data_IF_641901281074
#
_entry.id   IF_641901281074
#
_cell.length_a   1.000
_cell.length_b   1.000
_cell.length_c   1.000
_cell.angle_alpha   90.00
_cell.angle_beta   90.00
_cell.angle_gamma   90.00
#
_symmetry.space_group_name_H-M   'P 1'
#
loop_
_entity.id
_entity.type
_entity.pdbx_description
1 polymer ?
#
# COMPACT_ATOMS: atom_id res chain seq x y z
N UNK A 1 21.41 -0.77 -31.37
CA UNK A 1 20.62 -1.84 -30.98
C UNK A 1 19.64 -1.14 -29.82
N UNK A 2 18.67 -0.87 -29.84
CA UNK A 2 17.29 -0.31 -29.38
C UNK A 2 16.40 -1.57 -28.82
N UNK A 3 16.58 -1.45 -27.39
CA UNK A 3 15.57 -2.25 -26.37
C UNK A 3 14.19 -1.81 -26.91
N UNK A 4 13.69 -2.62 -27.42
CA UNK A 4 12.07 -2.45 -27.12
C UNK A 4 11.52 -3.05 -26.14
N UNK A 5 11.03 -1.75 -25.17
CA UNK A 5 11.06 -2.21 -23.95
C UNK A 5 9.50 -3.03 -24.31
N UNK A 6 8.91 -3.84 -24.09
CA UNK A 6 7.87 -4.53 -24.50
C UNK A 6 6.80 -3.98 -23.34
N UNK A 7 5.76 -3.23 -23.65
CA UNK A 7 4.39 -2.66 -22.85
C UNK A 7 4.09 -4.09 -22.84
N UNK A 8 4.18 -4.55 -21.45
CA UNK A 8 2.39 -5.33 -21.13
C UNK A 8 1.35 -4.84 -21.02
N UNK A 9 1.05 -5.00 -22.64
CA UNK A 9 -0.82 -4.60 -22.75
C UNK A 9 -1.15 -6.25 -22.44
N UNK A 10 -1.60 -5.75 -20.99
CA UNK A 10 -2.74 -6.83 -20.23
C UNK A 10 -3.04 -7.06 -18.84
N UNK A 11 -2.57 -6.30 -18.32
CA UNK A 11 -3.11 -6.63 -16.71
C UNK A 11 -3.80 -5.15 -16.83
N UNK A 12 -5.36 -5.21 -16.28
CA UNK A 12 -6.45 -3.93 -16.17
C UNK A 12 -5.59 -3.64 -15.20
N UNK A 13 -5.39 -2.19 -15.32
CA UNK A 13 -5.09 -1.11 -13.83
C UNK A 13 -5.91 -1.03 -12.97
N UNK A 14 -5.60 -1.32 -11.55
CA UNK A 14 -6.86 -1.13 -10.85
C UNK A 14 -7.50 0.04 -10.49
N UNK A 15 -8.71 0.76 -9.98
CA UNK A 15 -9.27 1.87 -10.15
C UNK A 15 -8.90 3.03 -9.19
N UNK A 16 -8.21 2.48 -8.44
CA UNK A 16 -6.74 2.82 -7.33
C UNK A 16 -5.58 3.13 -7.69
N UNK A 17 -5.33 2.45 -9.12
CA UNK A 17 -3.58 2.65 -9.48
C UNK A 17 -3.50 3.93 -10.81
N UNK A 18 -2.98 4.70 -10.76
CA UNK A 18 -2.26 6.29 -11.10
C UNK A 18 -1.93 5.27 -12.45
N UNK A 19 -1.75 6.38 -13.45
CA UNK A 19 -1.15 6.15 -15.34
C UNK A 19 -0.15 6.63 -14.79
N UNK A 20 0.72 5.49 -15.01
CA UNK A 20 2.60 5.45 -14.70
C UNK A 20 2.58 7.11 -15.98
N UNK A 21 2.38 7.31 -16.88
CA UNK A 21 2.21 8.21 -17.83
C UNK A 21 2.90 9.82 -17.27
N UNK A 22 2.59 9.71 -16.25
CA UNK A 22 2.27 11.03 -15.28
C UNK A 22 3.29 11.27 -14.05
N UNK A 23 4.28 10.19 -13.64
CA UNK A 23 5.30 9.80 -13.14
C UNK A 23 6.55 11.33 -14.04
N UNK A 24 7.06 12.27 -13.07
CA UNK A 24 7.75 12.97 -14.25
C UNK A 24 9.00 11.72 -14.47
N UNK A 25 9.53 11.59 -15.83
CA UNK A 25 10.77 11.46 -15.56
C UNK A 25 12.37 11.32 -14.38
N UNK A 26 11.77 10.77 -13.17
CA UNK A 26 12.81 10.86 -12.28
C UNK A 26 13.76 10.59 -12.76
N UNK A 27 15.07 10.92 -13.02
CA UNK A 27 16.02 10.97 -13.51
C UNK A 27 16.52 10.00 -12.34
N UNK A 28 16.84 8.29 -13.03
CA UNK A 28 17.33 7.63 -11.53
C UNK A 28 18.47 7.94 -10.95
N UNK A 29 18.17 8.59 -9.89
CA UNK A 29 18.80 9.10 -9.22
C UNK A 29 19.59 8.00 -8.32
N UNK A 30 20.58 7.54 -8.79
CA UNK A 30 21.93 6.18 -8.37
C UNK A 30 21.61 6.40 -7.05
N UNK A 31 20.73 5.49 -6.21
CA UNK A 31 20.85 5.60 -5.19
C UNK A 31 22.15 5.27 -4.49
N UNK A 32 22.93 5.94 -4.12
CA UNK A 32 24.34 5.51 -3.33
C UNK A 32 24.12 4.38 -2.72
N UNK A 33 24.97 3.35 -3.00
CA UNK A 33 24.83 1.93 -2.12
C UNK A 33 24.84 2.59 -0.54
N UNK A 34 23.80 2.10 -0.28
CA UNK A 34 23.53 2.13 1.44
C UNK A 34 24.52 2.11 2.20
N UNK A 35 25.30 2.90 2.90
CA UNK A 35 26.69 2.86 3.39
C UNK A 35 25.88 2.08 4.40
N UNK A 36 26.05 0.93 5.23
CA UNK A 36 25.13 0.19 6.24
C UNK A 36 26.06 0.89 7.44
N UNK A 37 25.82 1.34 8.19
CA UNK A 37 26.08 2.67 9.80
C UNK A 37 25.46 1.81 10.47
N UNK A 38 26.41 0.91 11.91
CA UNK A 38 25.78 0.33 12.81
C UNK A 38 23.81 1.01 13.26
N UNK A 39 24.36 2.25 13.55
CA UNK A 39 23.29 3.25 13.39
C UNK A 39 21.90 3.34 12.19
N UNK A 40 22.26 2.94 11.44
CA UNK A 40 21.50 2.95 9.92
C UNK A 40 20.96 1.81 9.55
N UNK A 41 21.37 0.57 10.51
CA UNK A 41 20.42 -0.60 10.32
C UNK A 41 19.28 -1.03 10.66
N UNK A 42 18.19 -0.96 9.24
CA UNK A 42 16.78 -1.27 9.71
C UNK A 42 16.51 -1.24 11.46
N UNK A 43 17.26 -2.82 12.01
CA UNK A 43 17.19 -3.66 13.31
C UNK A 43 16.80 -2.28 14.66
N UNK A 44 17.80 -1.17 14.20
CA UNK A 44 18.13 -0.17 14.98
C UNK A 44 17.39 1.14 14.47
N UNK A 45 16.35 1.37 13.67
CA UNK A 45 15.82 2.70 13.13
C UNK A 45 14.65 2.47 13.77
N UNK A 46 13.84 0.98 13.60
CA UNK A 46 12.66 1.26 13.98
C UNK A 46 12.33 0.99 15.66
N UNK A 47 12.86 1.81 16.47
CA UNK A 47 11.66 1.88 17.86
C UNK A 47 10.74 2.22 17.55
N UNK A 48 9.75 1.47 17.98
CA UNK A 48 8.52 1.45 17.99
C UNK A 48 7.85 2.62 18.55
N UNK A 49 8.32 3.15 19.48
CA UNK A 49 8.34 4.04 20.49
C UNK A 49 8.81 5.38 20.15
N UNK A 50 9.46 5.46 19.34
CA UNK A 50 10.42 6.98 19.02
C UNK A 50 9.22 8.46 18.71
N UNK A 51 9.53 9.08 19.64
CA UNK A 51 8.46 10.41 19.32
C UNK A 51 8.94 10.77 17.78
N UNK A 52 7.90 11.10 17.02
CA UNK A 52 8.52 11.66 15.62
C UNK A 52 8.48 13.45 15.98
N UNK A 53 9.59 13.35 16.00
CA UNK A 53 10.95 14.75 16.33
C UNK A 53 10.67 15.07 14.75
N UNK A 54 10.58 14.86 13.71
CA UNK A 54 10.46 15.97 12.57
C UNK A 54 10.12 17.21 13.12
N UNK A 55 11.47 17.73 12.69
CA UNK A 55 11.58 19.60 13.76
C UNK A 55 10.50 20.80 12.95
N UNK A 56 9.13 19.73 12.45
CA UNK A 56 8.30 20.95 11.55
C UNK A 56 7.56 21.33 12.99
N UNK A 57 7.62 22.45 13.61
CA UNK A 57 7.01 22.79 14.37
C UNK A 57 5.40 22.54 14.89
N UNK A 58 5.12 22.21 15.88
CA UNK A 58 3.84 22.34 16.60
C UNK A 58 3.08 23.34 16.51
N UNK A 59 2.40 23.94 15.12
CA UNK A 59 2.03 24.93 14.75
C UNK A 59 0.64 24.29 14.89
N UNK A 60 -0.66 24.75 15.88
CA UNK A 60 -2.28 24.98 15.86
C UNK A 60 -2.36 24.04 14.20
N UNK A 61 -2.24 23.08 13.86
CA UNK A 61 -2.94 22.24 12.71
C UNK A 61 -4.16 21.66 13.39
N UNK A 62 -5.21 21.76 12.92
CA UNK A 62 -6.25 21.36 13.52
C UNK A 62 -6.34 19.68 12.50
N UNK A 63 -6.25 19.07 14.03
CA UNK A 63 -6.05 16.96 13.85
C UNK A 63 -6.99 17.14 12.42
N UNK A 64 -6.39 16.90 10.75
CA UNK A 64 -7.09 16.66 9.84
C UNK A 64 -6.71 15.47 9.55
N UNK A 65 -7.99 14.59 8.80
CA UNK A 65 -7.57 12.75 8.73
C UNK A 65 -6.11 13.00 7.74
N UNK A 66 -5.75 13.84 7.37
CA UNK A 66 -4.32 13.35 6.60
C UNK A 66 -3.13 13.19 7.49
N UNK A 67 -3.17 12.95 8.57
CA UNK A 67 -2.20 12.27 9.62
C UNK A 67 -2.93 10.69 10.04
N UNK A 68 -4.00 10.40 9.91
CA UNK A 68 -4.38 9.33 10.27
C UNK A 68 -3.94 8.45 9.49
N UNK A 69 -2.96 7.55 9.41
CA UNK A 69 -2.42 6.42 8.58
C UNK A 69 -3.16 4.85 8.90
N UNK A 70 -3.74 4.87 9.58
CA UNK A 70 -5.16 4.07 9.83
C UNK A 70 -5.69 3.38 8.57
N UNK A 71 -5.36 2.37 8.00
CA UNK A 71 -6.44 1.50 6.53
C UNK A 71 -7.25 1.04 6.84
N UNK A 72 -8.36 1.86 5.72
CA UNK A 72 -10.01 1.53 5.91
C UNK A 72 -10.12 0.80 4.72
N UNK A 73 -10.47 -0.43 4.47
CA UNK A 73 -10.33 -1.25 3.53
C UNK A 73 -12.07 -1.00 2.78
N UNK A 74 -12.68 -0.63 3.85
CA UNK A 74 -14.29 -0.47 3.58
C UNK A 74 -14.49 0.41 2.98
N UNK A 75 -14.03 1.84 3.31
CA UNK A 75 -14.16 3.19 2.89
C UNK A 75 -13.08 2.96 0.96
N UNK A 76 -12.00 2.31 1.13
CA UNK A 76 -11.61 1.78 -0.36
C UNK A 76 -12.36 1.15 -1.15
N UNK A 77 -13.66 0.03 -0.29
CA UNK A 77 -14.22 -0.32 -1.56
C UNK A 77 -15.45 0.19 -1.73
N UNK A 78 -15.71 1.19 -1.19
CA UNK A 78 -16.81 2.16 -1.19
C UNK A 78 -16.70 2.81 -2.41
N UNK A 79 -15.33 3.76 -2.59
CA UNK A 79 -15.22 4.57 -3.02
C UNK A 79 -15.12 4.14 -5.24
N UNK A 80 -14.30 2.79 -4.91
CA UNK A 80 -14.77 1.60 -6.24
C UNK A 80 -15.97 1.53 -6.80
N UNK A 81 -16.82 1.16 -5.65
CA UNK A 81 -18.20 1.21 -6.13
C UNK A 81 -19.03 2.47 -6.34
N UNK A 82 -18.85 3.61 -5.78
CA UNK A 82 -18.95 5.06 -6.78
C UNK A 82 -17.72 5.09 -8.06
N UNK A 83 -17.14 4.70 -7.79
CA UNK A 83 -16.26 4.99 -8.94
C UNK A 83 -16.97 4.62 -10.46
N UNK A 84 -17.51 3.03 -10.22
CA UNK A 84 -18.32 2.37 -11.19
C UNK A 84 -19.47 3.03 -11.70
N UNK A 85 -19.57 3.41 -10.74
CA UNK A 85 -21.16 4.28 -10.54
C UNK A 85 -20.89 5.74 -11.71
N UNK A 86 -20.29 6.35 -11.44
CA UNK A 86 -19.69 7.59 -12.24
C UNK A 86 -19.12 7.11 -13.44
N UNK A 87 -18.94 6.10 -13.78
CA UNK A 87 -18.00 5.57 -15.39
C UNK A 87 -19.13 5.49 -16.19
N UNK A 88 -20.29 4.19 -15.38
CA UNK A 88 -20.75 4.07 -16.14
C UNK A 88 -21.72 5.37 -16.51
N UNK A 89 -22.40 6.20 -15.73
CA UNK A 89 -23.19 7.17 -16.37
C UNK A 89 -22.13 8.36 -17.07
N UNK A 90 -20.79 8.32 -17.06
CA UNK A 90 -20.23 8.91 -18.20
C UNK A 90 -20.46 8.16 -19.37
N UNK A 91 -20.24 7.14 -19.46
CA UNK A 91 -20.44 6.04 -20.61
C UNK A 91 -21.87 6.31 -21.21
N UNK A 92 -22.82 6.42 -20.13
CA UNK A 92 -24.12 6.64 -21.00
C UNK A 92 -24.75 7.67 -21.33
N UNK A 93 -24.00 8.73 -21.14
CA UNK A 93 -24.25 10.28 -21.58
C UNK A 93 -24.02 10.18 -23.29
N UNK A 94 -24.81 10.40 -24.17
CA UNK A 94 -24.70 10.68 -25.41
C UNK A 94 -23.67 11.85 -25.93
N UNK A 95 -22.71 11.25 -26.80
CA UNK A 95 -21.60 11.65 -27.21
C UNK A 95 -22.21 13.41 -27.74
N UNK A 96 -21.26 14.42 -27.23
CA UNK A 96 -21.36 15.87 -27.38
C UNK A 96 -21.61 16.11 -29.16
N UNK A 97 -21.05 15.04 -29.76
CA UNK A 97 -21.20 15.73 -31.42
C UNK A 97 -22.16 15.36 -31.67
N UNK A 98 -23.13 14.21 -31.30
CA UNK A 98 -24.20 13.73 -31.39
C UNK A 98 -25.52 15.13 -31.15
N UNK A 99 -25.14 15.69 -30.02
CA UNK A 99 -26.35 16.66 -29.48
C UNK A 99 -26.69 17.74 -30.46
N UNK A 100 -27.94 18.88 -30.19
CA UNK A 100 -28.19 19.37 -30.68
C UNK A 100 -26.94 21.18 -30.18
N UNK A 101 -26.56 22.01 -30.74
CA UNK A 101 -26.29 22.87 -30.88
C UNK A 101 -26.74 23.72 -29.51
N UNK A 102 -27.36 23.92 -29.33
CA UNK A 102 -27.75 24.59 -27.90
C UNK A 102 -28.09 23.85 -26.63
N UNK A 103 -28.12 22.36 -27.23
CA UNK A 103 -27.50 21.35 -26.17
C UNK A 103 -26.51 21.08 -25.49
N UNK A 104 -25.33 21.06 -26.63
CA UNK A 104 -23.82 20.82 -26.04
C UNK A 104 -23.08 21.69 -25.36
N UNK A 105 -23.36 22.91 -24.69
CA UNK A 105 -22.56 23.81 -24.00
C UNK A 105 -23.30 22.85 -22.27
N UNK A 106 -24.80 22.42 -22.33
CA UNK A 106 -25.30 22.01 -21.26
C UNK A 106 -24.70 20.51 -20.76
N UNK A 107 -24.89 19.87 -21.91
CA UNK A 107 -23.86 18.23 -21.58
C UNK A 107 -22.43 18.59 -21.64
N UNK A 108 -21.57 19.52 -21.71
CA UNK A 108 -20.34 19.55 -21.74
C UNK A 108 -19.88 19.80 -20.23
N UNK A 109 -20.89 20.65 -19.76
CA UNK A 109 -20.63 21.16 -18.40
C UNK A 109 -21.17 20.07 -17.36
N UNK A 110 -22.14 19.14 -17.43
CA UNK A 110 -22.20 18.29 -16.95
C UNK A 110 -21.21 16.70 -16.99
N UNK A 111 -20.48 16.69 -18.30
CA UNK A 111 -19.79 15.73 -18.29
C UNK A 111 -18.57 16.09 -17.69
N UNK A 112 -17.92 17.25 -17.48
CA UNK A 112 -16.79 17.81 -16.94
C UNK A 112 -17.07 17.84 -15.57
N UNK A 113 -18.19 18.03 -14.89
CA UNK A 113 -18.39 17.87 -13.84
C UNK A 113 -18.56 16.42 -12.96
N UNK A 114 -19.11 15.21 -13.85
CA UNK A 114 -18.79 14.26 -13.50
C UNK A 114 -17.70 13.49 -13.26
N UNK A 115 -16.89 13.87 -14.64
CA UNK A 115 -15.10 13.35 -14.64
C UNK A 115 -14.46 14.21 -13.48
N UNK A 116 -14.32 15.33 -13.21
CA UNK A 116 -13.95 16.02 -12.03
C UNK A 116 -14.53 15.02 -11.08
N UNK A 117 -15.55 15.36 -10.50
CA UNK A 117 -15.88 14.15 -9.51
C UNK A 117 -15.42 12.75 -9.25
N UNK A 118 -15.41 11.90 -10.50
CA UNK A 118 -14.57 10.93 -10.42
C UNK A 118 -12.71 10.80 -10.54
N UNK A 119 -12.10 12.29 -10.92
CA UNK A 119 -10.46 12.12 -10.88
C UNK A 119 -10.28 12.28 -9.39
N UNK A 120 -11.15 13.30 -8.65
CA UNK A 120 -11.01 13.43 -6.66
C UNK A 120 -11.71 11.91 -6.31
N UNK A 121 -12.06 11.51 -6.27
CA UNK A 121 -12.27 10.05 -6.00
C UNK A 121 -11.25 8.93 -6.46
N UNK A 122 -10.57 9.03 -7.39
CA UNK A 122 -9.38 8.30 -7.75
C UNK A 122 -8.47 8.81 -7.44
N UNK A 123 -7.88 10.12 -6.97
CA UNK A 123 -7.00 10.65 -5.86
C UNK A 123 -7.47 9.86 -4.46
N UNK A 124 -8.47 10.23 -3.91
CA UNK A 124 -9.08 9.51 -2.60
C UNK A 124 -8.83 8.14 -2.83
N UNK A 125 -8.77 7.36 -3.48
CA UNK A 125 -8.57 5.60 -3.85
C UNK A 125 -7.28 5.50 -3.65
N UNK A 126 -6.65 5.96 -4.34
CA UNK A 126 -5.05 6.30 -4.08
C UNK A 126 -4.48 6.17 -3.16
N UNK A 127 -4.88 6.90 -2.10
CA UNK A 127 -4.56 7.71 -0.78
C UNK A 127 -5.06 6.35 -0.08
N UNK A 128 -6.61 5.96 -0.15
CA UNK A 128 -6.91 5.20 1.28
C UNK A 128 -5.67 3.20 0.19
N UNK A 129 -5.46 3.31 -0.46
CA UNK A 129 -4.99 2.01 -0.94
C UNK A 129 -3.50 1.95 -0.64
N UNK A 130 -2.71 3.44 -0.25
CA UNK A 130 -1.61 3.43 0.23
C UNK A 130 -1.27 3.46 1.85
N UNK A 131 -2.67 3.24 2.66
CA UNK A 131 -2.78 3.11 3.93
C UNK A 131 -2.70 1.59 3.87
N UNK A 132 -2.79 0.85 2.97
CA UNK A 132 -3.05 -0.46 2.99
C UNK A 132 -2.02 -1.28 2.84
N UNK A 133 -1.28 -0.19 1.79
CA UNK A 133 -0.04 -0.65 1.07
C UNK A 133 0.99 -0.62 2.19
N UNK A 134 1.13 0.13 3.02
CA UNK A 134 2.06 0.71 4.14
C UNK A 134 1.68 -0.47 5.66
N UNK A 135 0.33 -0.72 5.73
CA UNK A 135 0.35 -1.59 7.06
C UNK A 135 0.46 -2.74 6.21
N UNK A 136 0.47 -3.43 4.72
CA UNK A 136 1.33 -4.56 4.33
C UNK A 136 2.53 -5.09 4.55
N UNK A 137 3.13 -3.65 4.04
CA UNK A 137 4.82 -3.47 4.48
C UNK A 137 5.48 -3.69 5.68
N UNK A 138 4.69 -2.62 6.17
CA UNK A 138 5.36 -2.79 8.04
C UNK A 138 5.11 -3.78 8.57
N UNK A 139 3.86 -4.85 8.36
CA UNK A 139 3.90 -5.91 8.61
C UNK A 139 5.12 -6.95 7.90
N UNK A 140 5.14 -7.12 7.32
CA UNK A 140 5.69 -7.52 6.19
C UNK A 140 7.57 -7.65 7.09
N UNK A 141 7.78 -6.01 7.30
CA UNK A 141 8.89 -5.59 7.85
C UNK A 141 8.94 -6.24 9.31
N UNK A 142 8.12 -6.05 10.12
CA UNK A 142 8.06 -6.94 11.09
C UNK A 142 8.53 -7.83 11.38
N UNK A 143 7.56 -8.94 10.79
CA UNK A 143 8.01 -10.21 10.06
C UNK A 143 9.48 -10.71 9.87
N UNK A 144 10.23 -9.63 9.24
CA UNK A 144 11.45 -9.82 8.54
C UNK A 144 12.46 -9.72 9.53
N UNK A 145 11.90 -8.47 10.38
CA UNK A 145 12.97 -8.27 11.77
C UNK A 145 12.61 -9.27 12.90
N UNK A 146 11.70 -9.87 13.25
CA UNK A 146 11.68 -11.23 13.99
C UNK A 146 12.45 -12.67 13.44
N UNK A 147 12.36 -12.64 12.47
CA UNK A 147 13.19 -13.60 12.04
C UNK A 147 14.79 -13.45 11.81
N UNK A 148 15.13 -12.63 11.68
CA UNK A 148 16.39 -12.10 12.08
C UNK A 148 17.07 -11.69 13.27
N UNK A 149 16.36 -11.40 14.13
CA UNK A 149 16.05 -11.29 15.56
C UNK A 149 16.72 -12.61 16.35
N UNK A 150 15.09 -14.07 15.66
CA UNK A 150 15.61 -15.11 16.52
C UNK A 150 16.77 -15.75 15.96
N UNK A 151 17.10 -15.52 14.69
CA UNK A 151 18.12 -16.68 13.78
C UNK A 151 19.43 -15.74 15.01
N UNK A 152 19.62 -14.31 14.98
CA UNK A 152 20.89 -13.90 15.45
C UNK A 152 20.94 -14.33 17.11
N UNK A 153 19.71 -13.98 17.72
CA UNK A 153 19.39 -14.86 18.88
C UNK A 153 20.26 -15.51 19.13
N UNK A 154 20.09 -17.20 18.57
CA UNK A 154 20.58 -18.63 17.97
C UNK A 154 21.65 -18.81 17.96
N UNK A 155 22.76 -17.85 17.18
CA UNK A 155 24.08 -17.85 16.15
C UNK A 155 24.70 -17.74 17.92
N UNK A 156 24.13 -16.43 18.46
CA UNK A 156 24.51 -16.24 20.10
C UNK A 156 24.54 -17.13 20.77
N UNK A 157 23.53 -17.79 21.11
CA UNK A 157 23.68 -18.79 21.71
C UNK A 157 24.45 -20.04 21.61
N UNK A 158 24.68 -20.22 20.64
CA UNK A 158 25.59 -21.65 20.08
C UNK A 158 26.82 -20.84 20.13
N UNK A 159 27.60 -20.17 19.80
CA UNK A 159 28.35 -19.18 20.19
C UNK A 159 29.12 -19.61 21.60
N UNK A 160 28.00 -18.82 22.42
CA UNK A 160 28.08 -18.91 23.93
C UNK A 160 28.46 -20.27 24.45
N UNK A 161 27.43 -21.63 24.52
CA UNK A 161 27.26 -22.37 24.71
C UNK A 161 27.89 -23.68 23.71
N UNK A 162 29.11 -23.88 23.37
CA UNK A 162 29.06 -25.03 22.28
C UNK A 162 29.14 -26.22 22.86
N UNK A 163 28.79 -26.61 23.94
CA UNK A 163 28.63 -27.65 24.83
C UNK A 163 27.11 -28.14 24.58
N UNK A 164 26.22 -27.39 24.76
CA UNK A 164 24.72 -27.99 24.23
C UNK A 164 24.78 -29.15 23.18
N UNK A 165 24.02 -29.91 23.51
CA UNK A 165 23.12 -31.00 22.43
C UNK A 165 23.36 -29.85 20.87
N UNK A 166 23.84 -29.92 19.75
CA UNK A 166 23.60 -29.43 18.59
C UNK A 166 22.18 -29.81 17.76
N UNK A 167 20.73 -29.31 18.84
CA UNK A 167 19.70 -29.08 18.07
C UNK A 167 19.61 -29.12 16.25
N UNK A 168 18.50 -28.65 15.58
CA UNK A 168 18.65 -29.05 14.04
C UNK A 168 19.49 -27.65 13.47
N UNK A 169 20.16 -28.27 12.24
CA UNK A 169 21.07 -27.11 11.12
C UNK A 169 20.40 -25.83 11.23
N UNK A 170 21.80 -24.63 11.49
CA UNK A 170 21.04 -23.85 11.74
C UNK A 170 19.86 -23.04 10.42
N UNK A 171 20.68 -23.56 9.04
CA UNK A 171 19.99 -23.62 7.58
C UNK A 171 18.29 -24.27 8.07
N UNK A 172 18.25 -25.18 8.75
CA UNK A 172 16.93 -26.06 8.53
C UNK A 172 16.10 -25.32 9.61
N UNK A 173 16.97 -24.48 10.90
CA UNK A 173 15.99 -23.73 11.72
C UNK A 173 15.37 -22.23 10.99
N UNK A 174 16.38 -21.86 10.22
CA UNK A 174 16.11 -20.68 9.20
C UNK A 174 14.70 -20.73 8.60
N UNK A 175 15.06 -21.95 7.69
CA UNK A 175 13.70 -22.55 7.09
C UNK A 175 12.58 -22.90 7.48
N UNK A 176 12.21 -23.28 8.59
CA UNK A 176 11.04 -23.14 9.36
C UNK A 176 10.74 -21.57 10.41
N UNK A 177 11.55 -20.96 10.66
CA UNK A 177 11.07 -19.57 10.84
C UNK A 177 10.63 -18.77 10.00
N UNK A 178 11.15 -19.12 8.49
CA UNK A 178 10.91 -18.14 7.19
C UNK A 178 9.14 -18.60 6.66
N UNK A 179 8.81 -20.10 7.39
CA UNK A 179 8.24 -20.67 6.28
C UNK A 179 6.86 -20.24 7.62
N UNK A 180 7.00 -20.68 8.91
CA UNK A 180 6.47 -19.87 9.93
C UNK A 180 6.13 -18.54 9.95
N UNK A 181 6.62 -17.54 9.85
CA UNK A 181 6.60 -16.30 9.89
C UNK A 181 6.18 -14.87 8.94
N UNK A 182 6.97 -15.66 7.58
CA UNK A 182 6.67 -15.05 6.65
C UNK A 182 5.42 -15.07 5.59
N UNK A 183 4.74 -14.73 5.68
CA UNK A 183 3.57 -15.17 4.58
C UNK A 183 3.85 -14.66 3.14
N UNK A 184 2.67 -14.13 2.81
CA UNK A 184 2.93 -13.83 1.00
C UNK A 184 3.67 -12.56 1.25
N UNK A 185 4.89 -12.31 0.43
CA UNK A 185 5.28 -11.29 0.11
C UNK A 185 4.42 -9.72 -0.46
N UNK A 186 4.82 -8.70 0.58
CA UNK A 186 3.50 -7.81 -0.19
C UNK A 186 4.89 -6.71 -0.77
N UNK A 187 5.89 -6.61 -0.69
CA UNK A 187 7.15 -6.07 -1.34
C UNK A 187 7.13 -6.29 -2.74
N UNK A 188 7.21 -5.62 -3.79
CA UNK A 188 6.72 -5.87 -5.31
C UNK A 188 5.26 -6.44 -5.90
N UNK A 189 4.87 -7.05 -4.64
CA UNK A 189 2.96 -7.34 -5.44
C UNK A 189 2.16 -6.60 -4.50
N UNK A 190 2.46 -5.10 -4.12
CA UNK A 190 1.38 -4.58 -3.22
C UNK A 190 -0.19 -4.05 -4.01
N UNK A 191 0.23 -4.25 -5.75
CA UNK A 191 -1.28 -4.08 -6.36
C UNK A 191 -2.31 -5.64 -5.70
N UNK A 192 -1.34 -6.79 -5.78
CA UNK A 192 -2.35 -7.81 -5.56
C UNK A 192 -2.69 -8.05 -4.44
N UNK A 193 -1.65 -7.71 -3.21
CA UNK A 193 -2.18 -7.61 -1.27
C UNK A 193 -3.17 -7.00 -1.53
N UNK A 194 -3.39 -5.24 -1.88
CA UNK A 194 -4.46 -4.40 -1.86
C UNK A 194 -6.00 -5.06 -2.76
N UNK A 195 -6.00 -5.88 -3.45
CA UNK A 195 -6.83 -6.89 -4.24
C UNK A 195 -7.35 -7.64 -3.70
N UNK A 196 -6.32 -8.44 -2.86
CA UNK A 196 -6.95 -9.66 -2.14
C UNK A 196 -7.66 -8.99 -0.59
N UNK A 197 -7.53 -7.83 -0.03
CA UNK A 197 -7.88 -6.89 0.73
C UNK A 197 -9.21 -6.57 0.50
N UNK A 198 -9.50 -5.97 -0.74
CA UNK A 198 -10.88 -5.41 -1.43
C UNK A 198 -11.78 -6.58 -1.61
N UNK A 199 -11.19 -8.37 -1.85
CA UNK A 199 -11.98 -9.16 -2.23
C UNK A 199 -12.74 -9.62 -0.63
N UNK A 200 -11.51 -9.79 -0.08
CA UNK A 200 -11.91 -10.13 1.64
C UNK A 200 -13.23 -9.16 2.26
N UNK A 201 -12.78 -8.12 1.90
CA UNK A 201 -13.80 -6.67 2.59
C UNK A 201 -14.80 -6.79 1.47
N UNK A 202 -15.21 -7.55 0.76
CA UNK A 202 -16.85 -7.36 -0.30
C UNK A 202 -16.90 -9.09 0.00
N UNK A 203 -16.46 -9.67 0.84
CA UNK A 203 -17.08 -11.14 0.98
C UNK A 203 -17.53 -10.82 2.93
N UNK A 204 -17.38 -9.48 3.03
CA UNK A 204 -17.64 -9.08 4.41
C UNK A 204 -17.06 -9.09 5.75
N UNK A 205 -15.59 -9.30 5.28
CA UNK A 205 -14.27 -9.13 6.18
C UNK A 205 -14.02 -7.23 6.54
N UNK A 206 -14.38 -6.94 7.33
CA UNK A 206 -14.22 -5.57 7.79
C UNK A 206 -12.70 -4.68 7.37
N UNK A 207 -12.06 -5.66 8.27
CA UNK A 207 -10.84 -5.20 8.11
C UNK A 207 -9.62 -5.72 6.82
N UNK A 208 -10.68 -6.72 5.64
CA UNK A 208 -10.02 -6.99 4.72
C UNK A 208 -8.97 -8.07 5.18
N UNK A 209 -9.14 -8.60 5.87
CA UNK A 209 -7.78 -9.44 6.55
C UNK A 209 -6.63 -8.77 7.07
N UNK A 210 -6.19 -7.59 7.28
CA UNK A 210 -5.05 -7.01 7.49
C UNK A 210 -5.59 -7.15 9.31
N UNK A 211 -4.47 -8.16 9.44
CA UNK A 211 -3.70 -8.36 11.02
C UNK A 211 -3.70 -7.22 12.22
N UNK A 212 -4.19 -7.39 12.94
CA UNK A 212 -4.00 -6.48 14.16
C UNK A 212 -5.23 -5.07 13.92
N UNK A 213 -5.47 -4.92 13.18
CA UNK A 213 -6.38 -3.83 12.44
C UNK A 213 -7.73 -3.70 13.49
N UNK A 214 -7.71 -2.97 14.23
CA UNK A 214 -9.05 -2.48 15.19
C UNK A 214 -10.16 -1.85 14.47
N UNK A 215 -11.13 -2.66 14.28
CA UNK A 215 -12.47 -1.63 13.76
C UNK A 215 -12.90 -0.74 14.43
N UNK A 216 -12.80 0.81 14.62
CA UNK A 216 -13.69 1.44 15.49
C UNK A 216 -14.82 1.17 15.60
N UNK A 217 -16.26 0.34 16.50
CA UNK A 217 -16.99 -0.20 16.87
C UNK A 217 -17.88 1.37 16.87
N UNK A 218 -18.69 1.63 15.62
CA UNK A 218 -19.31 2.72 15.85
C UNK A 218 -20.38 2.70 17.40
N UNK A 219 -20.32 3.66 18.10
CA UNK A 219 -21.63 3.28 19.44
C UNK A 219 -22.41 3.71 18.12
N UNK A 220 -23.38 2.79 18.39
CA UNK A 220 -25.23 2.46 17.98
C UNK A 220 -25.89 4.23 19.04
#
# INVERSE_FOLDING_TARGET
MTSISSRKRGKRRYFWEYSEQLTPSQQERMLRPSEWNRDTLPSNMYQKNGLHHGKYAVKKSRRTDVEDLTPNPKKLLQIGNELRKLNKVISDLTPVSELPLTARPRSRKEKNKLASRACRLKKKAQYEANKVKLWGLNTEYDNLLFVINSIKQEIVNRVQNPREERGPNMGQKLEILIKDTLGLPVAGQTSEFVNQVLEKTAEGNPTGGLVGLRIPTSKV
#
